data_IF_243596461788
#
_entry.id   IF_243596461788
#
_cell.length_a   1.000
_cell.length_b   1.000
_cell.length_c   1.000
_cell.angle_alpha   90.00
_cell.angle_beta   90.00
_cell.angle_gamma   90.00
#
_symmetry.space_group_name_H-M   'P 1'
#
loop_
_entity.id
_entity.type
_entity.pdbx_description
1 polymer ?
#
# COMPACT_ATOMS: atom_id res chain seq x y z
N UNK A 1 2.45 17.81 13.45
CA UNK A 1 1.24 17.19 13.57
C UNK A 1 1.26 16.91 11.76
N UNK A 2 1.13 17.17 10.48
CA UNK A 2 0.90 16.58 9.10
C UNK A 2 1.35 15.40 8.87
N UNK A 3 2.91 14.78 9.57
CA UNK A 3 3.33 13.77 9.32
C UNK A 3 2.15 12.70 9.59
N UNK A 4 1.39 12.72 10.94
CA UNK A 4 0.21 11.35 11.60
C UNK A 4 -0.39 11.44 10.69
N UNK A 5 -1.00 12.64 9.93
CA UNK A 5 -2.05 12.38 8.84
C UNK A 5 -1.91 11.67 7.55
N UNK A 6 -1.41 11.81 6.66
CA UNK A 6 0.09 11.14 5.76
C UNK A 6 -0.33 9.61 6.00
N UNK A 7 0.11 9.19 7.50
CA UNK A 7 0.22 7.66 7.46
C UNK A 7 -1.28 7.35 7.95
N UNK A 8 -1.77 8.16 8.68
CA UNK A 8 -3.40 7.72 9.00
C UNK A 8 -4.68 7.35 7.21
N UNK A 9 -4.05 8.31 6.36
CA UNK A 9 -4.26 8.01 4.57
C UNK A 9 -4.18 6.95 4.02
N UNK A 10 -2.74 6.54 4.54
CA UNK A 10 -2.05 5.75 3.72
C UNK A 10 -2.92 4.10 4.35
N UNK A 11 -2.98 4.22 5.58
CA UNK A 11 -4.33 3.36 6.09
C UNK A 11 -5.32 3.17 5.52
N UNK A 12 -6.15 4.11 5.15
CA UNK A 12 -7.62 4.37 4.80
C UNK A 12 -7.27 3.63 3.29
N UNK A 13 -6.37 3.89 2.33
CA UNK A 13 -6.34 3.21 1.10
C UNK A 13 -5.32 1.64 1.24
N UNK A 14 -5.29 0.95 2.21
CA UNK A 14 -4.90 -0.28 2.62
C UNK A 14 -5.25 -1.03 3.49
N UNK A 15 -4.81 -0.83 4.99
CA UNK A 15 -5.55 -1.93 5.71
C UNK A 15 -6.63 -1.61 6.22
N UNK A 16 -7.27 -0.55 6.08
CA UNK A 16 -8.46 -0.50 7.00
C UNK A 16 -9.75 -0.77 5.38
N UNK A 17 -9.08 -0.34 4.16
CA UNK A 17 -10.04 -1.17 3.20
C UNK A 17 -9.91 -2.50 3.42
N UNK A 18 -8.63 -2.88 3.31
CA UNK A 18 -9.10 -4.70 3.36
C UNK A 18 -9.43 -5.05 4.59
N UNK A 19 -9.92 -4.48 5.52
CA UNK A 19 -10.78 -4.87 6.74
C UNK A 19 -12.09 -4.24 6.41
N UNK A 20 -12.76 -3.41 5.58
CA UNK A 20 -13.81 -3.30 5.41
C UNK A 20 -14.64 -4.19 4.67
N UNK A 21 -13.58 -5.10 3.87
CA UNK A 21 -13.54 -5.95 3.01
C UNK A 21 -13.89 -7.40 3.25
N UNK A 22 -13.28 -7.63 4.49
CA UNK A 22 -12.78 -9.36 5.17
C UNK A 22 -11.73 -9.86 4.23
N UNK A 23 -10.67 -9.24 3.88
CA UNK A 23 -9.82 -9.61 3.59
C UNK A 23 -8.38 -9.32 3.87
N UNK A 24 -8.51 -8.54 5.28
CA UNK A 24 -7.25 -8.31 6.34
C UNK A 24 -6.18 -9.26 6.18
N UNK A 25 -6.65 -10.67 6.30
CA UNK A 25 -5.47 -11.85 6.22
C UNK A 25 -4.76 -11.83 5.07
N UNK A 26 -5.17 -11.81 3.78
CA UNK A 26 -4.28 -11.42 2.69
C UNK A 26 -3.71 -10.04 1.94
N UNK A 27 -3.92 -8.95 2.27
CA UNK A 27 -3.43 -7.67 1.73
C UNK A 27 -3.90 -6.68 2.63
N UNK A 28 -3.36 -5.40 2.27
CA UNK A 28 -3.73 -4.18 2.91
C UNK A 28 -2.27 -3.56 3.72
N UNK A 29 -1.44 -4.70 4.37
CA UNK A 29 0.29 -4.45 4.72
C UNK A 29 0.99 -5.37 4.55
N UNK A 30 2.31 -4.83 4.66
CA UNK A 30 3.56 -5.43 4.27
C UNK A 30 3.75 -6.35 5.64
N UNK A 31 2.91 -7.67 5.29
CA UNK A 31 3.62 -8.69 6.87
C UNK A 31 3.92 -9.89 6.34
N UNK A 32 4.31 -10.55 7.42
CA UNK A 32 4.90 -12.23 6.39
C UNK A 32 3.46 -12.99 6.68
N UNK A 33 3.29 -14.06 5.65
CA UNK A 33 1.97 -14.50 5.25
C UNK A 33 1.19 -13.87 4.71
N UNK A 34 0.96 -12.69 4.26
CA UNK A 34 0.34 -11.91 3.26
C UNK A 34 0.67 -12.20 2.09
N UNK A 35 -0.33 -11.55 0.76
CA UNK A 35 -0.05 -11.60 -0.18
C UNK A 35 0.93 -10.52 -1.12
N UNK A 36 1.77 -10.58 -1.86
CA UNK A 36 3.02 -9.52 -1.81
C UNK A 36 2.59 -9.17 -3.06
N UNK A 37 1.41 -8.61 -2.94
CA UNK A 37 0.69 -7.08 -3.18
C UNK A 37 1.48 -5.32 -2.88
N UNK A 38 2.47 -4.96 -3.57
CA UNK A 38 3.60 -3.93 -3.62
C UNK A 38 3.26 -2.99 -4.60
N UNK A 39 3.31 -1.99 -4.03
CA UNK A 39 3.28 -0.35 -4.99
C UNK A 39 4.49 0.04 -4.61
N UNK A 40 5.70 0.31 -5.69
CA UNK A 40 7.11 0.98 -5.40
C UNK A 40 7.12 2.32 -5.46
N UNK A 41 7.38 3.34 -4.98
CA UNK A 41 7.10 5.04 -5.67
C UNK A 41 8.39 5.53 -5.22
N UNK A 42 8.61 6.15 -5.78
CA UNK A 42 9.87 7.06 -6.24
C UNK A 42 10.51 7.87 -4.36
N UNK A 43 9.01 7.97 -4.07
CA UNK A 43 9.03 9.01 -2.76
C UNK A 43 7.41 8.99 -2.41
N UNK A 44 7.31 9.84 -1.60
CA UNK A 44 6.21 9.87 -0.93
C UNK A 44 4.55 9.61 -1.22
N UNK A 45 4.32 8.72 -1.35
CA UNK A 45 2.62 8.10 -2.41
C UNK A 45 1.85 9.32 -2.72
N UNK A 46 1.98 10.30 -1.75
CA UNK A 46 0.67 11.92 -1.80
C UNK A 46 1.64 13.06 -2.51
N UNK A 47 2.98 12.59 -2.71
CA UNK A 47 3.71 13.60 -3.32
C UNK A 47 3.42 13.94 -4.42
N UNK A 48 3.16 15.34 -5.50
CA UNK A 48 2.59 15.32 -6.64
C UNK A 48 3.71 14.85 -8.20
N UNK A 49 4.74 15.15 -7.01
CA UNK A 49 6.16 14.80 -8.27
C UNK A 49 6.81 13.01 -7.85
N UNK A 50 6.01 12.27 -7.29
CA UNK A 50 5.95 10.68 -6.85
C UNK A 50 5.30 10.53 -7.80
N UNK A 51 6.88 9.18 -8.51
CA UNK A 51 5.76 8.18 -9.47
C UNK A 51 5.94 6.77 -9.23
N UNK A 52 5.43 5.85 -9.30
CA UNK A 52 5.38 4.89 -9.52
C UNK A 52 6.35 3.87 -9.94
N UNK A 53 7.30 3.37 -9.48
CA UNK A 53 8.72 2.74 -10.01
C UNK A 53 8.34 1.14 -10.12
N UNK A 54 7.41 0.77 -9.94
CA UNK A 54 6.65 -0.44 -10.09
C UNK A 54 5.87 -0.90 -9.39
N UNK A 55 4.93 -2.11 -9.95
CA UNK A 55 3.75 -2.97 -8.99
C UNK A 55 3.86 -4.35 -8.88
N UNK A 56 4.25 -5.01 -7.83
CA UNK A 56 3.86 -6.36 -7.80
C UNK A 56 2.82 -6.67 -7.43
N UNK A 57 2.12 -7.84 -8.19
CA UNK A 57 0.46 -8.20 -7.47
C UNK A 57 1.22 -10.27 -7.15
N UNK A 58 0.68 -10.61 -6.29
CA UNK A 58 1.35 -12.07 -6.10
C UNK A 58 2.60 -12.13 -6.21
N UNK A 59 3.44 -11.40 -5.70
CA UNK A 59 4.89 -11.29 -5.99
C UNK A 59 5.59 -11.28 -7.11
N UNK A 60 4.74 -11.03 -8.39
CA UNK A 60 5.08 -10.98 -9.82
C UNK A 60 5.06 -9.35 -10.35
N UNK A 61 6.18 -8.84 -10.70
CA UNK A 61 5.90 -7.81 -11.75
C UNK A 61 5.16 -7.53 -12.58
N UNK A 62 4.30 -6.62 -12.28
CA UNK A 62 3.29 -6.61 -13.59
C UNK A 62 3.85 -5.10 -14.40
N UNK A 63 3.60 -5.11 -15.83
CA UNK A 63 4.19 -4.56 -16.70
C UNK A 63 3.40 -3.18 -17.02
#
# INVERSE_FOLDING_TARGET
MFHKIKLKSLCAITIHAAHAMGVEDRVGSLKPGKDADIAVFSGHPFHYLTQTAAVFIGGKRVE
#
